data_IF_383866529959
#
_entry.id   IF_383866529959
#
_cell.length_a   1.000
_cell.length_b   1.000
_cell.length_c   1.000
_cell.angle_alpha   90.00
_cell.angle_beta   90.00
_cell.angle_gamma   90.00
#
_symmetry.space_group_name_H-M   'P 1'
#
loop_
_entity.id
_entity.type
_entity.pdbx_description
1 polymer ?
#
# COMPACT_ATOMS: atom_id res chain seq x y z
N UNK A 1 -17.86 -16.26 -22.02
CA UNK A 1 -17.77 -16.68 -21.07
C UNK A 1 -18.59 -15.78 -19.90
N UNK A 2 -18.98 -16.37 -18.95
CA UNK A 2 -19.89 -16.04 -17.77
C UNK A 2 -19.27 -15.39 -17.03
N UNK A 3 -19.34 -13.68 -17.41
CA UNK A 3 -18.94 -12.96 -16.05
C UNK A 3 -19.67 -12.74 -15.14
N UNK A 4 -19.64 -12.28 -13.95
CA UNK A 4 -19.98 -11.99 -12.81
C UNK A 4 -19.82 -10.51 -12.19
N UNK A 5 -20.74 -9.25 -12.49
CA UNK A 5 -20.13 -8.23 -11.74
C UNK A 5 -20.12 -8.37 -10.51
N UNK A 6 -19.36 -7.57 -9.52
CA UNK A 6 -19.90 -7.87 -8.08
C UNK A 6 -19.67 -6.42 -7.71
N UNK A 7 -20.15 -5.46 -6.19
CA UNK A 7 -20.12 -4.14 -5.74
C UNK A 7 -19.14 -4.13 -4.77
N UNK A 8 -18.41 -3.22 -5.03
CA UNK A 8 -17.14 -3.01 -4.14
C UNK A 8 -16.95 -1.69 -3.17
N UNK A 9 -16.66 -1.66 -2.46
CA UNK A 9 -16.04 -0.44 -1.87
C UNK A 9 -14.56 -0.22 -1.34
N UNK A 10 -13.88 1.43 -1.85
CA UNK A 10 -12.55 1.22 -1.38
C UNK A 10 -12.57 2.39 -0.15
N UNK A 11 -11.78 2.24 1.01
CA UNK A 11 -11.95 3.31 1.89
C UNK A 11 -10.63 3.43 2.23
N UNK A 12 -10.05 4.93 1.75
CA UNK A 12 -8.83 5.20 2.42
C UNK A 12 -8.85 6.57 3.60
N UNK A 13 -7.93 5.89 4.40
CA UNK A 13 -8.21 6.89 5.66
C UNK A 13 -6.34 7.19 5.84
N UNK A 14 -6.28 8.15 5.28
CA UNK A 14 -4.97 9.05 4.93
C UNK A 14 -4.86 10.00 6.49
N UNK A 15 -3.57 10.21 6.99
CA UNK A 15 -3.26 11.05 7.81
C UNK A 15 -4.20 12.57 8.16
N UNK A 16 -4.63 13.02 7.06
CA UNK A 16 -4.93 13.84 6.51
C UNK A 16 -6.73 13.76 5.86
N UNK A 17 -6.69 12.96 5.19
CA UNK A 17 -7.97 13.00 4.56
C UNK A 17 -8.57 11.44 4.53
N UNK A 18 -9.82 11.08 4.65
CA UNK A 18 -10.57 10.15 4.43
C UNK A 18 -11.71 10.03 2.61
N UNK A 19 -11.28 9.17 2.30
CA UNK A 19 -11.82 9.26 0.96
C UNK A 19 -12.53 8.01 0.82
N UNK A 20 -13.82 7.86 -0.01
CA UNK A 20 -14.44 6.39 -0.23
C UNK A 20 -15.33 6.60 -1.69
N UNK A 21 -14.78 5.14 -2.14
CA UNK A 21 -15.18 5.18 -3.80
C UNK A 21 -15.84 3.86 -3.92
N UNK A 22 -17.00 3.42 -4.46
CA UNK A 22 -18.07 2.71 -4.87
C UNK A 22 -17.13 2.28 -6.27
N UNK A 23 -17.20 0.64 -6.56
CA UNK A 23 -16.93 0.63 -8.11
C UNK A 23 -17.36 -1.10 -8.15
N UNK A 24 -17.56 -1.38 -9.76
CA UNK A 24 -18.11 -2.22 -10.34
C UNK A 24 -16.62 -4.07 -10.56
N UNK A 25 -16.66 -4.75 -10.19
CA UNK A 25 -15.78 -5.53 -10.60
C UNK A 25 -16.07 -6.66 -11.64
N UNK A 26 -15.46 -6.81 -12.58
CA UNK A 26 -16.12 -8.07 -13.18
C UNK A 26 -15.14 -8.97 -13.04
N UNK A 27 -15.30 -10.50 -12.63
CA UNK A 27 -15.25 -11.53 -12.21
C UNK A 27 -15.31 -12.42 -13.01
N UNK A 28 -14.58 -12.83 -14.16
CA UNK A 28 -14.15 -14.10 -15.01
C UNK A 28 -13.46 -15.48 -14.13
N UNK A 29 -14.34 -16.94 -14.33
CA UNK A 29 -13.35 -18.09 -13.95
C UNK A 29 -12.78 -18.51 -15.32
N UNK A 30 -11.10 -18.53 -14.76
CA UNK A 30 -10.04 -18.79 -15.69
C UNK A 30 -9.67 -20.24 -15.85
N UNK A 31 -10.34 -20.95 -14.97
CA UNK A 31 -10.26 -22.43 -14.64
C UNK A 31 -10.74 -23.32 -15.66
N UNK A 32 -10.35 -24.60 -15.88
CA UNK A 32 -11.05 -25.54 -16.84
C UNK A 32 -12.09 -25.67 -16.20
N UNK A 33 -12.91 -26.55 -16.65
CA UNK A 33 -14.19 -26.98 -16.17
C UNK A 33 -13.86 -28.17 -15.20
N UNK A 34 -13.27 -28.93 -15.29
CA UNK A 34 -12.44 -29.66 -14.43
C UNK A 34 -11.55 -29.16 -13.44
N UNK A 35 -11.24 -28.25 -13.54
CA UNK A 35 -10.16 -27.71 -12.72
C UNK A 35 -10.82 -26.74 -11.23
N UNK A 36 -10.46 -26.64 -10.02
CA UNK A 36 -10.75 -25.87 -9.02
C UNK A 36 -11.11 -24.47 -9.28
N UNK A 37 -12.45 -23.60 -9.48
CA UNK A 37 -12.54 -22.82 -10.28
C UNK A 37 -11.39 -21.64 -9.66
N UNK A 38 -10.83 -20.51 -10.70
CA UNK A 38 -9.93 -19.58 -10.83
C UNK A 38 -10.38 -18.46 -11.19
N UNK A 39 -11.40 -17.62 -10.02
CA UNK A 39 -11.49 -16.15 -10.25
C UNK A 39 -10.48 -15.60 -10.48
N UNK A 40 -10.52 -14.44 -11.49
CA UNK A 40 -9.83 -13.66 -11.63
C UNK A 40 -10.92 -12.06 -11.76
N UNK A 41 -10.32 -10.94 -11.13
CA UNK A 41 -10.85 -9.69 -12.46
C UNK A 41 -10.16 -9.19 -13.35
N UNK A 42 -11.13 -8.95 -13.98
CA UNK A 42 -10.68 -8.15 -15.11
C UNK A 42 -11.19 -6.85 -15.89
N UNK A 43 -11.82 -6.17 -15.23
CA UNK A 43 -12.25 -4.97 -15.28
C UNK A 43 -12.66 -4.12 -13.91
N UNK A 44 -12.68 -2.86 -13.46
CA UNK A 44 -12.94 -2.13 -12.78
C UNK A 44 -13.72 -0.97 -12.84
N UNK A 45 -14.71 -0.55 -12.92
CA UNK A 45 -15.59 0.69 -13.17
C UNK A 45 -15.74 1.24 -11.54
N UNK A 46 -15.73 2.38 -11.83
CA UNK A 46 -15.85 3.31 -10.34
C UNK A 46 -17.46 3.99 -10.53
N UNK A 47 -18.39 3.78 -9.89
CA UNK A 47 -19.50 4.07 -9.91
C UNK A 47 -20.03 5.27 -9.37
N UNK A 48 -19.48 5.43 -8.10
CA UNK A 48 -19.54 6.74 -7.01
C UNK A 48 -18.39 7.16 -6.47
N UNK A 49 -17.68 8.61 -6.07
CA UNK A 49 -16.37 8.78 -5.64
C UNK A 49 -17.35 10.15 -4.23
N UNK A 50 -16.41 9.55 -3.16
CA UNK A 50 -17.19 10.67 -1.96
C UNK A 50 -15.84 12.13 -2.96
N UNK A 51 -16.42 13.40 -1.85
CA UNK A 51 -15.46 14.78 -1.65
C UNK A 51 -13.97 14.03 -1.19
N UNK A 52 -13.35 15.02 -0.51
CA UNK A 52 -12.72 15.01 0.13
C UNK A 52 -12.60 15.26 1.09
N UNK A 53 -12.59 14.17 2.28
CA UNK A 53 -13.08 14.83 3.69
C UNK A 53 -11.69 15.13 5.00
N UNK A 54 -11.79 15.63 5.68
CA UNK A 54 -10.48 15.72 6.73
C UNK A 54 -10.78 14.57 7.34
N UNK A 55 -9.87 13.60 8.17
CA UNK A 55 -9.63 12.32 8.41
C UNK A 55 -10.11 12.85 9.62
N UNK A 56 -11.28 12.24 10.71
CA UNK A 56 -11.48 12.44 11.74
C UNK A 56 -10.90 12.16 13.49
N UNK A 57 -10.02 13.27 13.61
CA UNK A 57 -8.39 12.88 14.23
C UNK A 57 -8.78 13.49 15.45
N UNK A 58 -8.25 13.25 16.62
CA UNK A 58 -8.08 14.22 17.73
C UNK A 58 -6.60 14.90 17.84
N UNK A 59 -6.25 15.52 18.61
CA UNK A 59 -5.29 15.93 18.70
C UNK A 59 -3.93 15.55 18.94
N UNK A 60 -4.04 13.94 19.13
CA UNK A 60 -2.94 13.37 19.61
C UNK A 60 -2.50 12.34 18.19
N UNK A 61 -3.49 12.87 17.53
CA UNK A 61 -3.37 12.00 16.18
C UNK A 61 -4.23 10.54 15.93
N UNK A 62 -5.37 10.25 17.08
CA UNK A 62 -5.86 9.26 17.27
C UNK A 62 -7.39 9.15 16.48
N UNK A 63 -7.81 7.88 15.69
CA UNK A 63 -9.02 8.27 15.28
C UNK A 63 -10.15 8.29 15.84
N UNK A 64 -11.47 9.21 15.61
CA UNK A 64 -12.18 9.29 16.32
C UNK A 64 -13.51 8.42 15.45
N UNK A 65 -13.06 7.27 16.05
CA UNK A 65 -14.34 5.63 15.55
C UNK A 65 -15.76 6.34 15.28
N UNK A 66 -16.26 6.60 15.95
CA UNK A 66 -17.80 7.03 16.07
C UNK A 66 -18.01 8.44 14.79
N UNK A 67 -17.37 9.47 14.82
CA UNK A 67 -17.13 10.31 13.65
C UNK A 67 -16.64 10.06 12.26
N UNK A 68 -15.63 9.19 12.27
CA UNK A 68 -15.19 8.33 11.37
C UNK A 68 -16.26 7.43 10.49
N UNK A 69 -17.14 6.55 11.57
CA UNK A 69 -17.93 5.44 10.86
C UNK A 69 -19.31 6.67 10.96
N UNK A 70 -19.85 7.87 11.04
CA UNK A 70 -20.74 7.96 10.57
C UNK A 70 -20.61 9.24 9.29
N UNK A 71 -18.85 9.52 8.99
CA UNK A 71 -18.41 9.82 7.68
C UNK A 71 -18.92 9.05 6.60
N UNK A 72 -18.29 7.25 6.83
CA UNK A 72 -18.23 6.89 5.92
C UNK A 72 -19.78 6.38 5.37
N UNK A 73 -20.94 6.32 6.38
CA UNK A 73 -22.24 5.81 6.26
C UNK A 73 -22.68 7.03 5.69
N UNK A 74 -22.48 8.27 5.76
CA UNK A 74 -22.95 9.09 4.80
C UNK A 74 -22.71 9.04 3.65
N UNK A 75 -21.50 8.47 3.18
CA UNK A 75 -21.10 8.47 2.07
C UNK A 75 -21.97 7.42 1.28
N UNK A 76 -22.11 5.86 1.87
CA UNK A 76 -23.50 5.16 1.52
C UNK A 76 -24.37 5.54 1.18
N UNK A 77 -24.69 6.17 1.78
CA UNK A 77 -26.41 7.52 1.82
C UNK A 77 -26.07 7.70 0.57
N UNK A 78 -25.34 8.91 0.50
CA UNK A 78 -24.73 9.82 -0.94
C UNK A 78 -24.91 9.27 -2.33
N UNK A 79 -24.13 7.95 -1.90
CA UNK A 79 -24.17 6.98 -3.33
C UNK A 79 -25.34 6.25 -3.57
N UNK A 80 -25.96 6.17 -2.63
CA UNK A 80 -27.33 4.96 -2.97
C UNK A 80 -27.27 3.74 -2.64
N UNK A 81 -26.36 3.56 -1.75
CA UNK A 81 -25.96 1.73 -1.55
C UNK A 81 -25.78 1.76 0.01
N UNK A 82 -27.07 0.49 -0.30
CA UNK A 82 -26.67 -0.40 1.65
C UNK A 82 -25.78 -1.25 1.51
N UNK A 83 -25.21 -0.62 3.04
CA UNK A 83 -23.74 -1.75 3.37
C UNK A 83 -24.00 -3.10 3.27
N UNK A 84 -25.28 -3.77 3.11
CA UNK A 84 -25.32 -4.96 2.80
C UNK A 84 -25.18 -5.36 1.51
N UNK A 85 -25.45 -4.52 0.61
CA UNK A 85 -25.22 -4.94 -0.70
C UNK A 85 -23.80 -4.75 -1.20
N UNK A 86 -23.19 -4.78 -0.76
CA UNK A 86 -21.57 -4.45 -1.19
C UNK A 86 -20.84 -5.72 -0.94
N UNK A 87 -20.45 -6.20 -2.48
CA UNK A 87 -20.22 -8.25 -1.77
C UNK A 87 -18.63 -7.77 -1.09
N UNK A 88 -18.07 -6.81 -1.85
CA UNK A 88 -16.54 -6.74 -1.12
C UNK A 88 -15.98 -5.46 -0.66
N UNK A 89 -14.90 -5.25 0.14
CA UNK A 89 -14.21 -3.86 0.82
C UNK A 89 -12.86 -3.76 0.88
N UNK A 90 -12.33 -2.82 0.54
CA UNK A 90 -10.49 -2.32 1.48
C UNK A 90 -11.06 -1.57 2.17
N UNK A 91 -10.39 -1.20 3.22
CA UNK A 91 -9.96 -0.44 3.94
C UNK A 91 -8.06 -0.04 3.58
N UNK A 92 -7.87 1.06 3.86
CA UNK A 92 -6.44 1.01 3.70
C UNK A 92 -6.40 2.03 4.72
N UNK A 93 -5.73 2.14 5.91
CA UNK A 93 -5.15 3.25 6.33
C UNK A 93 -3.03 3.52 6.18
N UNK A 94 -3.30 4.81 6.36
CA UNK A 94 -1.78 5.32 5.76
C UNK A 94 -1.48 6.41 6.36
N UNK A 95 -0.11 6.91 6.48
CA UNK A 95 0.60 7.64 6.62
C UNK A 95 1.11 7.34 8.72
N UNK A 96 1.06 8.85 9.51
CA UNK A 96 0.84 8.89 11.06
C UNK A 96 -0.03 8.32 11.53
N UNK A 97 -1.32 8.08 10.48
CA UNK A 97 -2.32 7.39 11.46
C UNK A 97 -2.61 5.69 11.72
N UNK A 98 -1.97 5.64 10.15
CA UNK A 98 -1.43 3.91 10.86
C UNK A 98 -0.39 3.90 11.56
N UNK A 99 0.35 4.44 12.56
CA UNK A 99 1.16 4.24 13.23
C UNK A 99 0.59 4.79 14.86
N UNK A 100 -0.77 4.92 14.92
CA UNK A 100 -1.72 5.61 15.97
C UNK A 100 -1.82 4.28 16.53
N UNK A 101 -1.78 3.72 17.94
CA UNK A 101 -2.72 2.49 18.89
C UNK A 101 -3.12 2.67 18.65
N UNK A 102 -4.64 3.51 18.24
CA UNK A 102 -6.01 2.89 18.27
C UNK A 102 -6.79 2.91 16.94
N UNK A 103 -5.68 2.91 15.87
CA UNK A 103 -6.29 3.11 14.29
C UNK A 103 -6.11 1.35 13.82
N UNK A 104 -5.73 0.66 13.99
CA UNK A 104 -5.63 -1.40 13.84
C UNK A 104 -7.32 -1.16 14.55
N UNK A 105 -7.18 -1.19 15.91
CA UNK A 105 -8.52 -1.58 16.26
C UNK A 105 -10.06 -0.67 15.94
N UNK A 106 -9.87 0.40 15.43
CA UNK A 106 -10.83 0.98 15.07
C UNK A 106 -11.52 0.89 13.62
N UNK A 107 -9.97 0.56 12.97
CA UNK A 107 -10.41 -0.11 11.36
C UNK A 107 -10.90 -1.39 11.36
N UNK A 108 -10.65 -2.22 12.53
CA UNK A 108 -11.40 -3.21 12.56
C UNK A 108 -12.86 -3.66 13.05
N UNK A 109 -12.85 -2.94 13.96
CA UNK A 109 -14.14 -2.56 14.37
C UNK A 109 -15.31 -2.17 12.67
N UNK A 110 -15.06 -1.01 12.61
CA UNK A 110 -15.47 -0.33 11.03
C UNK A 110 -15.86 -1.61 10.25
N UNK A 111 -14.86 -2.11 10.47
CA UNK A 111 -14.98 -3.52 8.44
C UNK A 111 -15.83 -4.65 9.01
N UNK A 112 -15.94 -4.62 10.29
CA UNK A 112 -16.97 -6.07 10.93
C UNK A 112 -18.50 -5.14 11.03
N UNK A 113 -18.49 -3.87 10.94
CA UNK A 113 -20.02 -2.87 10.40
C UNK A 113 -20.27 -3.34 8.94
N UNK A 114 -19.50 -2.89 8.22
CA UNK A 114 -19.47 -2.69 7.07
C UNK A 114 -19.35 -4.42 6.03
N UNK A 115 -18.87 -4.88 6.52
CA UNK A 115 -18.53 -6.27 5.83
C UNK A 115 -17.16 -6.94 5.77
N UNK A 116 -17.31 -7.97 5.33
CA UNK A 116 -15.86 -9.09 5.70
C UNK A 116 -14.98 -8.22 4.77
N UNK A 117 -13.96 -7.27 4.90
CA UNK A 117 -13.35 -6.63 3.92
C UNK A 117 -11.91 -6.74 4.59
N UNK A 118 -10.85 -6.34 3.56
CA UNK A 118 -9.58 -6.10 3.89
C UNK A 118 -8.93 -4.85 4.49
N UNK A 119 -8.31 -5.48 5.93
CA UNK A 119 -7.74 -4.43 6.52
C UNK A 119 -6.54 -4.14 6.63
N UNK A 120 -5.56 -3.23 5.81
CA UNK A 120 -4.09 -3.23 5.83
C UNK A 120 -4.19 -1.70 6.13
N UNK A 121 -2.74 -2.02 7.28
CA UNK A 121 -2.29 -0.59 7.67
C UNK A 121 -1.33 -0.84 6.56
N UNK A 122 -1.24 0.34 5.75
CA UNK A 122 -0.18 0.36 4.66
C UNK A 122 1.04 1.58 5.27
N UNK A 123 2.12 0.78 5.70
CA UNK A 123 3.64 1.36 6.39
C UNK A 123 3.84 2.20 4.86
N UNK A 124 5.17 3.04 4.56
CA UNK A 124 5.21 4.26 3.65
C UNK A 124 5.88 3.59 2.11
N UNK A 125 5.95 2.46 2.40
CA UNK A 125 6.70 1.48 1.32
C UNK A 125 5.17 0.87 0.49
N UNK A 126 4.61 0.10 1.06
CA UNK A 126 2.77 -0.28 1.07
C UNK A 126 1.81 0.81 0.01
N UNK A 127 1.74 2.11 0.71
CA UNK A 127 1.44 3.35 0.43
C UNK A 127 1.73 3.49 -0.99
N UNK A 128 3.32 3.71 -1.17
CA UNK A 128 4.04 4.02 -2.45
C UNK A 128 3.37 3.06 -3.66
N UNK A 129 3.54 2.05 -3.19
CA UNK A 129 2.92 0.71 -4.06
C UNK A 129 1.68 1.19 -4.70
N UNK A 130 0.47 1.12 -3.98
CA UNK A 130 -0.44 1.43 -3.98
C UNK A 130 -0.89 2.37 -4.67
N UNK A 131 -0.30 3.77 -4.06
CA UNK A 131 -0.86 4.74 -4.77
C UNK A 131 0.18 4.89 -6.40
N UNK A 132 0.99 4.49 -6.63
CA UNK A 132 2.00 4.24 -8.12
C UNK A 132 0.57 3.42 -8.95
N UNK A 133 0.05 2.23 -8.26
CA UNK A 133 -1.26 1.44 -8.92
C UNK A 133 -2.30 2.55 -9.71
N UNK A 134 -2.68 2.98 -8.44
CA UNK A 134 -3.89 3.84 -8.80
C UNK A 134 -3.60 4.68 -9.89
N UNK A 135 -2.60 5.23 -9.40
CA UNK A 135 -2.29 6.27 -10.78
C UNK A 135 -1.91 5.59 -12.34
N UNK A 136 -1.81 4.92 -12.08
CA UNK A 136 -1.37 3.56 -13.58
C UNK A 136 -0.05 3.78 -13.74
N UNK A 137 1.04 4.30 -13.08
CA UNK A 137 2.46 4.21 -13.24
C UNK A 137 2.75 2.84 -13.87
N UNK A 138 2.09 1.35 -13.01
CA UNK A 138 2.63 0.31 -13.22
C UNK A 138 2.11 -0.45 -14.54
N UNK A 139 0.74 0.42 -15.21
CA UNK A 139 0.54 -0.12 -16.12
C UNK A 139 1.05 0.47 -17.09
N UNK A 140 1.53 1.62 -17.48
CA UNK A 140 1.87 2.25 -17.82
C UNK A 140 3.72 1.96 -17.96
N UNK A 141 4.41 1.49 -17.22
CA UNK A 141 5.55 0.95 -17.24
C UNK A 141 5.56 -0.55 -17.88
N UNK A 142 4.66 -1.30 -17.83
CA UNK A 142 4.20 -2.33 -18.32
C UNK A 142 3.95 -2.42 -19.98
N UNK A 143 3.05 -1.36 -20.45
CA UNK A 143 2.63 -1.14 -21.76
C UNK A 143 4.22 -0.37 -22.62
N UNK A 144 5.02 0.28 -21.84
CA UNK A 144 6.01 1.11 -22.88
C UNK A 144 7.42 0.18 -22.14
N UNK A 145 7.80 -1.06 -21.58
CA UNK A 145 8.37 -1.46 -21.09
C UNK A 145 9.94 -0.60 -21.09
N UNK A 146 9.09 0.15 -20.09
CA UNK A 146 10.06 1.06 -19.32
C UNK A 146 9.74 1.81 -17.49
N UNK A 147 11.00 2.15 -17.49
CA UNK A 147 10.60 2.97 -16.46
C UNK A 147 9.77 3.81 -15.82
N UNK A 148 9.07 4.04 -14.89
CA UNK A 148 8.38 4.61 -14.57
C UNK A 148 8.16 5.00 -12.81
N UNK A 149 8.60 6.41 -12.45
CA UNK A 149 8.84 6.52 -11.12
C UNK A 149 6.88 7.53 -10.89
N UNK A 150 6.30 6.49 -9.92
CA UNK A 150 5.06 7.74 -9.20
C UNK A 150 5.67 8.31 -8.16
N UNK A 151 5.21 9.77 -8.22
CA UNK A 151 5.60 10.30 -6.87
C UNK A 151 4.30 10.56 -6.50
N UNK A 152 3.90 10.10 -5.18
CA UNK A 152 2.75 10.61 -4.57
C UNK A 152 2.58 11.57 -3.73
N UNK A 153 2.40 12.87 -3.78
CA UNK A 153 2.69 13.89 -2.59
C UNK A 153 1.12 14.31 -2.48
N UNK A 154 1.19 13.62 -0.89
CA UNK A 154 0.02 14.28 -0.19
C UNK A 154 0.01 15.29 0.73
N UNK A 155 -0.58 15.61 2.08
CA UNK A 155 -0.25 16.43 2.96
C UNK A 155 1.09 16.47 3.61
N UNK A 156 1.17 15.47 4.20
CA UNK A 156 2.42 15.03 5.25
C UNK A 156 3.55 14.55 4.45
N UNK A 157 3.53 13.86 3.26
CA UNK A 157 4.72 13.18 2.87
C UNK A 157 4.57 12.88 1.22
N UNK A 158 5.41 12.70 0.46
CA UNK A 158 5.97 12.16 -0.86
C UNK A 158 6.04 10.79 -0.93
N UNK A 159 5.55 9.89 -1.81
CA UNK A 159 5.56 8.49 -1.70
C UNK A 159 6.10 7.95 -2.91
N UNK A 160 7.40 7.55 -3.05
CA UNK A 160 8.03 7.17 -4.40
C UNK A 160 7.90 5.64 -4.98
N UNK A 161 7.40 5.25 -6.05
CA UNK A 161 7.09 3.81 -6.38
C UNK A 161 7.47 4.00 -7.39
N UNK A 162 8.53 3.07 -8.00
CA UNK A 162 9.69 2.56 -9.10
C UNK A 162 9.19 1.51 -10.06
N UNK A 163 8.47 1.39 -11.01
CA UNK A 163 8.27 0.48 -11.90
C UNK A 163 8.92 0.24 -13.15
N UNK A 164 9.40 -1.17 -13.51
CA UNK A 164 10.30 -1.45 -14.36
C UNK A 164 9.78 -2.65 -15.28
N UNK A 165 9.40 -2.53 -15.98
CA UNK A 165 8.54 -3.42 -16.81
C UNK A 165 7.07 -3.73 -16.48
N UNK A 166 6.54 -3.10 -15.50
CA UNK A 166 5.28 -3.11 -14.73
C UNK A 166 5.54 -3.53 -13.50
N UNK A 167 6.93 -3.82 -12.90
CA UNK A 167 7.37 -4.75 -11.90
C UNK A 167 8.09 -3.32 -11.02
N UNK A 168 7.80 -3.97 -9.40
CA UNK A 168 8.06 -2.85 -8.49
C UNK A 168 9.47 -3.45 -8.39
N UNK A 169 10.89 -2.19 -8.50
CA UNK A 169 12.29 -1.93 -8.30
C UNK A 169 12.64 -1.40 -7.18
N UNK A 170 11.67 -0.67 -6.33
CA UNK A 170 12.07 0.51 -5.37
C UNK A 170 10.97 1.57 -4.91
N UNK A 171 10.92 1.55 -4.04
CA UNK A 171 10.22 2.73 -2.80
C UNK A 171 11.02 3.24 -2.36
N UNK A 172 10.38 4.73 -2.23
CA UNK A 172 11.16 5.71 -0.78
C UNK A 172 10.18 6.86 -0.23
N UNK A 173 10.26 7.10 0.61
CA UNK A 173 9.22 8.39 1.25
C UNK A 173 9.87 9.07 2.07
N UNK A 174 9.46 10.44 1.25
CA UNK A 174 10.10 11.64 2.25
C UNK A 174 9.43 12.44 3.09
N UNK A 175 9.41 12.89 4.20
CA UNK A 175 8.50 14.37 5.24
C UNK A 175 8.12 15.41 4.45
N UNK A 176 7.65 15.66 3.08
CA UNK A 176 7.27 16.66 2.40
C UNK A 176 6.16 16.44 1.96
N UNK A 177 5.45 17.21 1.91
CA UNK A 177 3.80 17.36 1.56
C UNK A 177 3.40 18.86 2.06
N UNK A 178 2.02 19.01 0.97
CA UNK A 178 1.53 20.59 1.14
C UNK A 178 0.75 20.95 2.34
N UNK A 179 0.71 19.95 3.32
CA UNK A 179 -0.08 20.56 4.90
C UNK A 179 1.25 20.48 6.59
N UNK A 180 2.15 20.45 5.99
CA UNK A 180 3.02 20.56 6.49
C UNK A 180 3.52 21.98 7.06
N UNK A 181 3.11 23.20 6.56
CA UNK A 181 2.52 24.06 7.27
C UNK A 181 0.84 24.44 7.32
N UNK A 182 -0.28 24.42 8.00
CA UNK A 182 -1.15 24.92 7.74
C UNK A 182 -1.61 26.30 7.60
N UNK A 183 -2.23 26.90 7.13
CA UNK A 183 -2.80 28.13 6.69
C UNK A 183 -4.56 28.37 7.17
N UNK A 184 -4.78 29.96 7.06
CA UNK A 184 -5.81 30.28 7.12
C UNK A 184 -6.51 30.54 5.62
N UNK A 185 -7.56 31.40 5.74
CA UNK A 185 -7.80 31.29 4.05
C UNK A 185 -7.60 32.75 3.54
N UNK A 186 -6.36 33.92 4.71
CA UNK A 186 -5.33 34.46 4.32
C UNK A 186 -4.05 34.01 4.32
N UNK A 187 -3.67 32.95 3.68
CA UNK A 187 -2.51 32.24 3.91
C UNK A 187 -1.16 32.41 5.12
N UNK A 188 -1.63 32.80 6.07
CA UNK A 188 -0.93 32.99 7.82
C UNK A 188 -1.06 31.84 8.07
N UNK A 189 0.05 31.00 8.33
CA UNK A 189 0.81 29.84 9.21
C UNK A 189 -0.01 29.87 10.89
N UNK A 190 -1.34 29.04 10.68
CA UNK A 190 -1.47 28.61 11.97
C UNK A 190 -1.07 27.72 12.61
N UNK A 191 -0.40 26.40 12.03
CA UNK A 191 0.40 25.32 12.55
C UNK A 191 1.33 24.88 11.33
N UNK A 192 2.25 24.55 12.28
CA UNK A 192 3.83 23.87 11.68
C UNK A 192 3.99 22.64 12.20
N UNK A 193 3.62 21.38 11.02
CA UNK A 193 4.11 20.18 11.54
C UNK A 193 5.82 20.29 11.55
N UNK A 194 6.71 19.24 12.33
CA UNK A 194 7.75 19.18 12.95
C UNK A 194 9.39 19.26 11.61
N UNK A 195 8.27 18.51 10.44
CA UNK A 195 8.90 18.45 9.49
C UNK A 195 8.86 19.77 8.62
N UNK A 196 7.62 20.21 8.63
CA UNK A 196 7.94 21.80 7.93
C UNK A 196 8.61 22.80 8.90
N UNK A 197 8.42 22.57 9.84
CA UNK A 197 9.47 23.62 10.75
C UNK A 197 10.96 23.10 10.34
N UNK A 198 11.34 21.79 10.48
CA UNK A 198 12.82 21.63 9.95
C UNK A 198 13.35 22.22 8.75
N UNK A 199 12.46 22.37 7.82
CA UNK A 199 12.12 23.09 6.10
C UNK A 199 12.32 24.58 6.72
N UNK A 200 11.54 24.98 7.07
CA UNK A 200 11.51 26.60 7.59
C UNK A 200 12.86 27.45 8.73
N UNK A 201 13.75 26.34 9.22
CA UNK A 201 14.54 26.48 9.98
C UNK A 201 15.88 26.71 9.07
N UNK A 202 16.00 25.45 8.20
CA UNK A 202 16.80 25.79 7.05
C UNK A 202 16.61 26.80 6.06
N UNK A 203 15.64 27.20 5.75
CA UNK A 203 15.56 28.84 5.14
C UNK A 203 16.07 29.93 5.50
N UNK A 204 15.49 30.19 6.94
CA UNK A 204 15.76 31.13 7.72
C UNK A 204 16.09 31.21 9.05
N UNK A 205 17.31 29.97 9.49
CA UNK A 205 17.61 30.00 10.65
C UNK A 205 16.95 28.91 11.63
N UNK A 206 17.59 28.48 12.64
CA UNK A 206 16.79 27.50 13.47
C UNK A 206 15.78 28.25 14.28
N UNK A 207 14.86 28.12 15.03
CA UNK A 207 13.72 28.49 15.71
C UNK A 207 13.35 29.60 15.43
N UNK A 208 13.06 29.69 13.88
CA UNK A 208 12.32 30.75 13.07
C UNK A 208 10.76 30.11 13.74
N UNK A 209 9.96 31.62 13.60
CA UNK A 209 8.47 31.16 14.03
C UNK A 209 7.38 30.63 12.57
N UNK A 210 7.38 29.60 11.74
CA UNK A 210 6.59 29.39 10.84
C UNK A 210 5.52 30.51 11.05
N UNK A 211 4.57 30.84 12.05
CA UNK A 211 3.74 31.93 11.98
C UNK A 211 4.07 33.07 11.45
N UNK A 212 5.02 33.51 11.77
CA UNK A 212 5.63 34.86 11.11
C UNK A 212 6.10 34.68 10.13
N UNK A 213 6.08 34.00 8.63
CA UNK A 213 6.29 33.69 7.81
C UNK A 213 5.20 34.67 6.91
N UNK A 214 5.85 35.47 6.49
CA UNK A 214 5.07 36.31 4.77
C UNK A 214 4.67 35.33 3.63
N UNK A 215 3.92 35.30 2.95
CA UNK A 215 3.61 34.49 1.51
C UNK A 215 4.68 34.71 0.55
N UNK A 216 5.71 35.37 0.54
CA UNK A 216 6.61 35.44 -0.05
C UNK A 216 8.14 34.51 0.50
N UNK A 217 8.20 34.18 1.74
CA UNK A 217 8.60 33.66 2.52
C UNK A 217 8.32 32.32 2.63
N UNK A 218 7.06 31.71 2.41
CA UNK A 218 5.97 30.39 2.52
C UNK A 218 6.80 30.06 0.42
N UNK A 219 6.64 31.11 -0.02
CA UNK A 219 7.16 30.25 -1.27
C UNK A 219 8.70 30.08 -1.47
N UNK A 220 9.58 30.60 -0.92
CA UNK A 220 10.91 30.18 -0.44
C UNK A 220 10.89 28.41 0.06
N UNK A 221 9.89 28.50 0.90
CA UNK A 221 9.65 27.64 1.92
C UNK A 221 9.49 26.31 0.38
N UNK A 222 8.45 26.35 0.27
CA UNK A 222 8.01 25.45 -0.70
C UNK A 222 8.74 24.93 -2.13
N UNK A 223 9.43 26.12 -2.75
CA UNK A 223 11.18 25.81 -3.40
C UNK A 223 11.98 25.24 -2.95
N UNK A 224 12.02 25.01 -1.51
CA UNK A 224 13.10 23.91 -0.93
C UNK A 224 12.75 22.77 -0.79
N UNK A 225 11.28 22.60 -0.85
CA UNK A 225 10.32 21.52 -0.72
C UNK A 225 10.81 20.54 -2.22
N UNK A 226 10.29 21.11 -3.21
CA UNK A 226 10.14 21.17 -4.55
C UNK A 226 11.69 20.77 -4.64
N UNK A 227 12.90 21.30 -4.60
CA UNK A 227 14.70 20.79 -4.77
C UNK A 227 14.23 19.48 -3.35
N UNK A 228 14.06 19.31 -2.58
CA UNK A 228 14.32 18.13 -1.93
C UNK A 228 13.63 16.81 -2.56
N UNK A 229 11.99 17.37 -2.88
CA UNK A 229 11.57 16.12 -3.41
C UNK A 229 12.33 15.77 -4.94
N UNK A 230 12.85 16.58 -5.71
CA UNK A 230 14.31 16.41 -6.82
C UNK A 230 15.27 15.83 -6.40
N UNK A 231 15.75 15.84 -5.31
CA UNK A 231 17.23 15.05 -4.65
C UNK A 231 16.65 13.88 -4.47
N UNK A 232 15.61 12.90 -4.53
CA UNK A 232 15.34 11.72 -4.22
C UNK A 232 15.52 11.11 -4.97
N UNK A 233 14.92 12.21 -6.64
CA UNK A 233 14.87 11.65 -7.66
C UNK A 233 16.38 11.30 -8.37
N UNK A 234 17.11 12.22 -7.90
CA UNK A 234 18.46 12.45 -8.63
C UNK A 234 19.40 11.48 -7.76
N UNK A 235 19.04 10.76 -6.39
CA UNK A 235 19.38 10.11 -5.41
C UNK A 235 21.12 11.10 -4.68
N UNK A 236 20.86 11.93 -5.05
CA UNK A 236 22.28 12.75 -4.37
C UNK A 236 21.47 13.79 -3.07
N UNK A 237 20.92 13.42 -1.59
CA UNK A 237 20.21 14.08 -0.75
C UNK A 237 21.38 14.92 0.33
N UNK A 238 20.89 15.89 0.02
CA UNK A 238 21.30 17.07 1.27
C UNK A 238 21.01 16.70 2.70
N UNK A 239 21.81 17.18 3.80
CA UNK A 239 21.61 16.40 5.14
C UNK A 239 20.18 16.67 5.44
N UNK A 240 19.63 17.38 4.80
CA UNK A 240 18.14 18.09 5.39
C UNK A 240 17.05 17.04 4.39
N UNK A 241 16.85 16.12 3.35
CA UNK A 241 16.64 15.51 2.81
C UNK A 241 17.04 14.38 3.42
N UNK A 242 17.74 13.75 4.05
CA UNK A 242 18.64 12.62 4.89
C UNK A 242 17.58 12.46 6.18
N UNK A 243 17.28 13.73 6.49
CA UNK A 243 17.02 13.70 7.98
C UNK A 243 15.51 13.94 8.12
N UNK A 244 14.71 13.83 6.95
CA UNK A 244 13.48 13.94 6.04
C UNK A 244 13.10 12.65 5.83
N UNK A 245 13.95 11.93 5.41
CA UNK A 245 13.18 10.35 4.74
C UNK A 245 12.91 9.67 5.89
N UNK A 246 11.85 8.76 5.43
CA UNK A 246 11.17 8.00 6.52
C UNK A 246 11.49 6.59 5.83
N UNK A 247 12.24 6.48 5.13
CA UNK A 247 12.53 4.96 4.59
C UNK A 247 13.81 4.78 3.45
N UNK A 248 14.54 4.15 2.92
CA UNK A 248 16.13 3.71 2.27
C UNK A 248 15.26 4.60 1.43
N UNK A 249 16.66 4.57 0.34
CA UNK A 249 16.44 5.42 -1.12
C UNK A 249 16.06 4.08 -1.80
N UNK A 250 15.38 4.64 -3.04
CA UNK A 250 15.63 4.19 -4.49
C UNK A 250 16.57 3.49 -5.01
N UNK A 251 16.40 2.51 -5.95
CA UNK A 251 17.97 1.79 -6.21
C UNK A 251 18.64 2.58 -6.87
N UNK A 252 20.31 2.14 -6.25
CA UNK A 252 21.26 3.28 -7.17
C UNK A 252 21.40 3.47 -8.96
N UNK A 253 21.54 4.22 -9.68
CA UNK A 253 22.08 4.14 -10.87
C UNK A 253 20.87 3.72 -11.77
N UNK A 254 19.57 3.79 -11.04
CA UNK A 254 18.31 3.57 -11.73
C UNK A 254 17.68 5.29 -12.02
N UNK A 255 17.55 5.23 -13.70
CA UNK A 255 17.03 6.56 -13.68
C UNK A 255 15.33 6.56 -13.99
N UNK A 256 14.32 7.01 -13.81
CA UNK A 256 13.44 7.13 -14.33
C UNK A 256 12.80 7.21 -15.89
N UNK A 257 12.33 6.95 -16.24
CA UNK A 257 12.32 7.65 -18.20
C UNK A 257 11.05 8.14 -17.79
N UNK A 258 9.77 7.93 -17.22
CA UNK A 258 8.67 8.86 -17.03
C UNK A 258 8.60 8.93 -15.84
N UNK A 259 7.92 10.10 -15.25
CA UNK A 259 8.05 11.08 -13.79
C UNK A 259 6.09 10.85 -13.62
N UNK A 260 5.56 10.52 -12.67
CA UNK A 260 3.78 10.61 -12.90
C UNK A 260 4.03 11.40 -11.03
N UNK A 261 3.29 12.25 -11.62
CA UNK A 261 2.87 13.09 -10.22
C UNK A 261 1.66 12.72 -9.24
N UNK A 262 1.65 12.14 -8.42
CA UNK A 262 -0.32 12.21 -8.14
C UNK A 262 -0.26 12.72 -6.82
N UNK A 263 -1.26 12.50 -5.58
CA UNK A 263 -1.89 13.10 -4.43
C UNK A 263 -2.44 14.44 -4.89
N UNK A 264 -2.50 15.22 -3.32
CA UNK A 264 -3.32 16.18 -3.27
C UNK A 264 -2.11 16.79 -4.64
N UNK A 265 -1.22 17.23 -3.93
CA UNK A 265 -0.13 18.45 -4.68
C UNK A 265 -0.10 18.25 -6.10
N UNK A 266 -0.14 16.64 -6.80
CA UNK A 266 0.16 16.21 -7.36
C UNK A 266 -1.10 17.00 -8.91
N UNK A 267 -2.33 16.69 -7.89
CA UNK A 267 -3.42 17.30 -8.69
C UNK A 267 -3.53 18.83 -8.99
N UNK A 268 -3.18 19.26 -8.35
CA UNK A 268 -2.59 21.15 -8.39
C UNK A 268 -1.84 21.31 -8.76
N UNK A 269 -0.40 20.16 -9.47
CA UNK A 269 0.03 20.77 -10.02
C UNK A 269 -0.50 20.25 -12.07
N UNK A 270 -1.44 19.80 -11.55
CA UNK A 270 -1.94 19.65 -13.06
C UNK A 270 -2.85 20.48 -13.38
N UNK A 271 -3.89 21.07 -12.45
CA UNK A 271 -4.71 22.04 -12.32
C UNK A 271 -4.55 23.03 -10.99
N UNK A 272 -3.86 24.14 -11.37
CA UNK A 272 -3.19 25.00 -10.32
C UNK A 272 -4.82 26.05 -9.93
N UNK A 273 -4.58 25.72 -8.52
CA UNK A 273 -5.82 26.79 -8.07
C UNK A 273 -5.91 28.46 -8.19
N UNK A 274 -6.84 29.11 -8.64
CA UNK A 274 -6.50 30.22 -8.59
C UNK A 274 -6.08 30.89 -6.66
N UNK A 275 -6.62 30.65 -6.13
CA UNK A 275 -6.44 30.60 -4.57
C UNK A 275 -5.17 29.94 -4.12
N UNK A 276 -4.05 30.24 -3.73
CA UNK A 276 -2.67 29.53 -3.66
C UNK A 276 -3.14 28.72 -1.96
N UNK A 277 -4.04 29.38 -1.71
CA UNK A 277 -4.85 28.89 -0.13
C UNK A 277 -5.99 28.35 0.34
N UNK A 278 -6.43 27.83 -0.84
CA UNK A 278 -8.04 27.09 -0.73
C UNK A 278 -8.21 25.74 0.12
N UNK A 279 -7.04 25.26 0.12
CA UNK A 279 -7.19 24.08 1.14
C UNK A 279 -6.61 24.40 2.93
N UNK A 280 -6.42 25.11 3.00
CA UNK A 280 -5.98 25.90 4.37
C UNK A 280 -4.49 25.04 4.40
N UNK A 281 -3.69 25.27 3.67
CA UNK A 281 -2.48 24.77 2.89
C UNK A 281 -1.22 25.15 2.45
N UNK A 282 -0.24 24.59 2.38
CA UNK A 282 0.57 25.29 0.99
C UNK A 282 0.71 24.44 0.21
N UNK A 283 -0.16 23.56 -0.06
CA UNK A 283 -0.04 22.63 -1.33
C UNK A 283 0.08 23.45 -2.85
N UNK A 284 -0.62 23.95 -3.00
CA UNK A 284 -0.99 24.72 -4.08
C UNK A 284 0.23 25.32 -4.25
N UNK A 285 1.26 26.12 -3.37
CA UNK A 285 2.11 26.49 -3.63
C UNK A 285 3.62 25.95 -3.78
N UNK A 286 3.60 24.65 -3.17
CA UNK A 286 4.33 23.64 -3.40
C UNK A 286 3.97 22.97 -5.02
N UNK A 287 2.76 22.94 -5.65
CA UNK A 287 2.58 22.23 -6.74
C UNK A 287 3.22 23.59 -8.34
N UNK A 288 2.80 24.47 -7.88
CA UNK A 288 3.69 25.82 -8.63
C UNK A 288 5.01 25.65 -8.80
N UNK A 289 5.90 25.46 -7.14
CA UNK A 289 7.23 25.39 -7.09
C UNK A 289 8.15 24.24 -7.66
N UNK A 290 7.30 22.93 -8.16
CA UNK A 290 7.18 21.80 -8.99
C UNK A 290 7.44 22.19 -10.26
N UNK A 291 6.21 23.21 -10.76
CA UNK A 291 6.03 23.61 -12.48
C UNK A 291 7.04 24.10 -12.53
N UNK A 292 7.97 24.83 -11.66
CA UNK A 292 9.00 26.29 -11.87
C UNK A 292 10.03 25.45 -11.63
N UNK A 293 10.32 24.41 -10.93
CA UNK A 293 11.55 23.56 -10.68
C UNK A 293 12.70 22.99 -12.13
N UNK A 294 13.61 24.22 -12.50
CA UNK A 294 14.21 23.36 -13.59
C UNK A 294 14.36 22.17 -13.96
N UNK A 295 14.94 21.70 -12.88
CA UNK A 295 15.29 20.03 -13.27
C UNK A 295 14.19 19.13 -13.37
N UNK A 296 13.30 19.55 -13.19
CA UNK A 296 12.00 18.13 -13.19
C UNK A 296 11.39 19.02 -14.49
N UNK A 297 11.78 20.04 -14.70
CA UNK A 297 10.97 20.80 -16.39
C UNK A 297 11.87 19.84 -17.66
N UNK A 298 12.73 19.49 -17.38
CA UNK A 298 13.94 18.79 -18.29
C UNK A 298 13.48 17.00 -17.96
N UNK A 299 12.84 16.51 -17.13
CA UNK A 299 12.60 15.33 -16.80
C UNK A 299 10.95 15.34 -17.53
N UNK A 300 10.47 13.54 -17.97
CA UNK A 300 9.39 13.25 -18.61
C UNK A 300 8.42 13.47 -18.01
N UNK A 301 8.23 14.19 -17.37
CA UNK A 301 6.76 14.43 -16.49
C UNK A 301 5.39 14.45 -17.38
N UNK A 302 4.85 13.38 -16.77
CA UNK A 302 3.36 12.75 -17.47
C UNK A 302 2.12 13.02 -16.35
N UNK A 303 1.03 13.33 -16.87
CA UNK A 303 -0.30 12.97 -15.93
C UNK A 303 -0.81 11.34 -15.89
N UNK A 304 -0.85 11.35 -14.32
CA UNK A 304 -1.43 9.41 -14.37
C UNK A 304 -2.92 9.85 -14.72
N UNK A 305 -3.58 9.00 -14.85
CA UNK A 305 -5.20 8.81 -15.45
C UNK A 305 -5.82 8.84 -13.52
N UNK A 306 -5.32 8.98 -12.66
CA UNK A 306 -5.48 9.31 -11.18
C UNK A 306 -4.52 9.97 -10.15
N UNK A 307 -4.99 10.95 -9.91
CA UNK A 307 -4.59 11.79 -8.79
C UNK A 307 -4.36 11.33 -7.67
N UNK A 308 -5.80 12.47 -6.65
CA UNK A 308 -5.85 12.53 -5.65
C UNK A 308 -6.65 11.42 -5.10
N UNK A 309 -7.38 10.30 -5.83
CA UNK A 309 -7.95 8.69 -5.32
C UNK A 309 -6.54 7.89 -5.69
N UNK A 310 -5.40 7.98 -5.96
CA UNK A 310 -4.74 7.17 -6.52
C UNK A 310 -4.53 5.67 -5.44
N UNK A 311 -4.20 6.12 -4.47
CA UNK A 311 -4.05 5.41 -3.17
C UNK A 311 -5.67 4.51 -2.99
N UNK A 312 -6.70 5.41 -3.18
CA UNK A 312 -7.83 4.17 -2.98
C UNK A 312 -8.52 3.40 -4.11
N UNK A 313 -8.15 4.19 -5.42
CA UNK A 313 -8.44 3.12 -6.77
C UNK A 313 -7.53 2.28 -6.80
N UNK A 314 -5.73 2.14 -5.94
CA UNK A 314 -5.08 1.08 -5.83
C UNK A 314 -5.70 -0.02 -5.07
N UNK A 315 -6.36 0.31 -4.46
CA UNK A 315 -7.08 -0.78 -3.46
C UNK A 315 -8.34 -1.78 -3.48
N UNK A 316 -8.10 -2.93 -3.54
CA UNK A 316 -9.17 -3.34 -2.94
C UNK A 316 -10.13 -4.67 -4.58
N UNK A 317 -9.87 -5.85 -4.40
CA UNK A 317 -10.96 -7.05 -4.31
C UNK A 317 -10.66 -8.27 -3.69
N UNK A 318 -11.65 -9.22 -3.87
CA UNK A 318 -11.37 -10.51 -3.33
C UNK A 318 -11.70 -11.67 -4.16
N UNK A 319 -11.06 -12.78 -4.22
CA UNK A 319 -11.58 -13.80 -4.61
C UNK A 319 -11.38 -15.00 -4.18
N UNK A 320 -12.13 -15.80 -3.85
CA UNK A 320 -12.31 -16.89 -2.96
C UNK A 320 -11.80 -18.10 -3.76
N UNK A 321 -11.04 -19.10 -2.90
CA UNK A 321 -10.25 -20.04 -3.36
C UNK A 321 -10.38 -21.28 -2.63
N UNK A 322 -10.17 -22.43 -2.70
CA UNK A 322 -10.26 -23.81 -1.67
C UNK A 322 -8.80 -23.91 -1.96
N UNK A 323 -8.04 -24.35 -1.05
CA UNK A 323 -6.71 -25.20 -0.62
C UNK A 323 -6.73 -26.46 -1.29
N UNK A 324 -5.40 -26.56 -2.02
CA UNK A 324 -5.38 -28.15 -2.35
C UNK A 324 -5.53 -28.98 -1.52
N UNK A 325 -5.69 -30.72 -1.72
CA UNK A 325 -6.14 -31.35 -0.54
C UNK A 325 -4.67 -32.15 0.38
N UNK A 326 -3.84 -31.82 -0.23
CA UNK A 326 -2.46 -31.84 0.17
C UNK A 326 -1.98 -31.03 1.05
N UNK A 327 -2.49 -30.39 2.20
CA UNK A 327 -2.37 -29.25 2.70
C UNK A 327 -1.62 -29.76 3.97
N UNK A 328 -0.78 -28.73 4.95
CA UNK A 328 0.04 -29.11 6.38
C UNK A 328 -0.38 -28.32 7.07
N UNK A 329 -0.96 -28.64 8.45
CA UNK A 329 -1.92 -27.72 9.84
C UNK A 329 -1.27 -28.70 11.03
N UNK A 330 -0.15 -28.12 11.58
CA UNK A 330 -0.28 -28.24 12.94
C UNK A 330 -0.23 -27.28 13.83
N UNK A 331 -0.93 -27.54 15.19
CA UNK A 331 -0.87 -26.28 16.13
C UNK A 331 -1.24 -25.23 16.28
N UNK A 332 -1.72 -24.23 14.49
CA UNK A 332 -2.08 -23.36 14.36
C UNK A 332 -3.67 -23.32 14.56
N UNK A 333 -3.89 -22.00 15.28
CA UNK A 333 -5.38 -21.67 15.44
C UNK A 333 -5.99 -20.88 14.45
N UNK A 334 -6.98 -21.61 13.82
CA UNK A 334 -7.49 -20.72 12.62
C UNK A 334 -9.15 -20.43 13.37
N UNK A 335 -9.65 -19.74 12.49
CA UNK A 335 -9.67 -19.21 11.50
C UNK A 335 -8.17 -17.89 11.71
N UNK A 336 -7.94 -17.86 10.99
CA UNK A 336 -6.88 -16.36 10.66
C UNK A 336 -6.95 -15.09 9.61
N UNK A 337 -6.98 -13.90 9.67
CA UNK A 337 -7.41 -13.00 8.85
C UNK A 337 -6.82 -12.05 8.98
N UNK A 338 -6.68 -11.31 7.14
CA UNK A 338 -5.46 -10.50 6.24
C UNK A 338 -4.15 -10.21 6.99
N UNK A 339 -3.93 -11.41 6.28
CA UNK A 339 -2.22 -12.12 6.65
C UNK A 339 -2.01 -11.26 5.58
N UNK A 340 -1.07 -10.34 5.50
CA UNK A 340 -0.14 -10.23 4.35
C UNK A 340 1.08 -11.16 3.59
N UNK A 341 1.06 -11.80 2.40
CA UNK A 341 1.61 -12.60 1.68
C UNK A 341 3.18 -11.86 1.31
N UNK A 342 4.31 -12.21 1.47
CA UNK A 342 5.58 -12.20 1.37
C UNK A 342 5.78 -12.95 0.04
N UNK A 343 5.76 -11.69 -0.89
CA UNK A 343 5.84 -13.02 -2.30
C UNK A 343 7.76 -12.93 -2.79
N UNK A 344 8.59 -13.48 -2.90
CA UNK A 344 10.03 -13.81 -3.22
C UNK A 344 9.94 -13.04 -4.85
N UNK A 345 10.57 -11.89 -4.72
CA UNK A 345 11.14 -11.52 -6.26
C UNK A 345 12.30 -12.22 -7.04
N UNK A 346 13.19 -12.58 -6.21
CA UNK A 346 14.39 -13.10 -6.42
C UNK A 346 14.92 -14.89 -5.92
N UNK A 347 14.78 -15.73 -6.63
CA UNK A 347 14.54 -16.85 -6.57
C UNK A 347 16.25 -17.32 -6.22
N UNK A 348 16.95 -16.81 -6.22
CA UNK A 348 18.32 -17.84 -5.88
C UNK A 348 18.44 -17.24 -4.78
N UNK A 349 18.28 -16.60 -3.47
CA UNK A 349 18.18 -16.57 -2.56
C UNK A 349 17.26 -16.17 -1.57
N UNK A 350 16.57 -17.35 -1.35
CA UNK A 350 14.99 -16.76 -1.09
C UNK A 350 14.85 -16.48 0.66
N UNK A 351 15.93 -16.67 1.06
CA UNK A 351 15.84 -15.97 2.88
C UNK A 351 15.81 -14.53 2.60
N UNK A 352 16.87 -13.42 1.77
CA UNK A 352 17.28 -12.33 1.49
C UNK A 352 15.64 -11.95 1.22
N UNK A 353 15.30 -12.48 -0.41
CA UNK A 353 14.15 -12.33 -1.29
C UNK A 353 12.86 -12.19 -0.11
N UNK A 354 12.28 -12.95 1.03
CA UNK A 354 11.10 -12.69 1.83
C UNK A 354 11.60 -11.47 2.41
N UNK A 355 12.92 -11.40 3.26
CA UNK A 355 13.21 -10.57 3.92
C UNK A 355 12.69 -9.14 3.53
N UNK A 356 13.31 -9.42 2.08
CA UNK A 356 12.48 -7.87 1.15
C UNK A 356 11.63 -7.83 0.85
N UNK A 357 10.90 -8.65 0.50
CA UNK A 357 9.01 -9.12 0.40
C UNK A 357 8.34 -8.57 1.79
N UNK A 358 9.08 -8.62 2.92
CA UNK A 358 8.48 -7.98 4.00
C UNK A 358 8.39 -6.90 4.67
N UNK A 359 9.83 -6.33 4.19
CA UNK A 359 10.23 -4.59 4.08
C UNK A 359 9.10 -4.23 3.08
N UNK A 360 8.65 -4.37 2.26
CA UNK A 360 7.91 -3.88 1.48
C UNK A 360 6.77 -3.90 1.59
N UNK A 361 6.42 -4.95 2.34
CA UNK A 361 5.02 -4.74 3.29
C UNK A 361 4.92 -3.73 4.15
N UNK A 362 6.26 -3.21 4.88
CA UNK A 362 6.19 -2.78 5.91
C UNK A 362 5.86 -3.79 7.00
N UNK A 363 6.60 -4.78 7.24
CA UNK A 363 6.59 -5.70 8.28
C UNK A 363 7.34 -6.25 9.24
N UNK A 364 7.79 -6.15 9.98
CA UNK A 364 8.54 -6.70 10.76
C UNK A 364 8.34 -8.34 11.05
N UNK A 365 9.67 -8.75 10.23
CA UNK A 365 9.31 -10.49 10.20
C UNK A 365 10.21 -11.14 11.68
N UNK A 366 10.05 -10.70 12.73
CA UNK A 366 10.11 -10.94 14.24
C UNK A 366 9.03 -10.75 14.77
N UNK A 367 7.78 -9.86 14.55
CA UNK A 367 6.83 -9.69 15.33
C UNK A 367 5.38 -9.89 14.48
N UNK A 368 5.58 -9.48 13.21
CA UNK A 368 4.11 -9.26 12.66
C UNK A 368 3.46 -11.04 12.04
N UNK A 369 2.32 -10.73 11.80
CA UNK A 369 2.18 -12.13 11.53
C UNK A 369 1.94 -12.28 9.92
N UNK A 370 2.28 -12.95 9.08
CA UNK A 370 2.65 -13.07 7.94
C UNK A 370 2.60 -14.62 7.06
N UNK A 371 2.30 -14.62 5.65
CA UNK A 371 2.45 -15.49 5.25
C UNK A 371 3.86 -15.61 4.25
N UNK A 372 4.57 -16.67 3.94
CA UNK A 372 5.94 -16.53 2.70
C UNK A 372 5.21 -17.46 1.70
N UNK A 373 5.29 -16.98 0.24
CA UNK A 373 4.62 -17.39 -0.54
C UNK A 373 5.89 -18.22 -1.12
N UNK A 374 6.21 -19.27 -1.49
CA UNK A 374 7.30 -19.91 -3.06
C UNK A 374 6.86 -19.14 -4.10
N UNK A 375 8.20 -19.18 -4.56
CA UNK A 375 7.93 -18.72 -6.27
C UNK A 375 7.17 -19.65 -7.02
N UNK A 376 6.89 -19.12 -7.91
CA UNK A 376 5.56 -19.58 -8.61
C UNK A 376 6.63 -20.93 -9.98
N UNK A 377 7.77 -20.58 -10.06
CA UNK A 377 8.94 -21.09 -11.17
C UNK A 377 8.94 -22.54 -10.05
N UNK A 378 9.16 -22.95 -9.04
CA UNK A 378 9.62 -23.77 -8.36
C UNK A 378 9.38 -25.36 -8.98
N UNK A 379 10.22 -26.20 -9.13
CA UNK A 379 9.93 -27.09 -10.10
C UNK A 379 8.80 -28.16 -8.96
N UNK A 380 8.21 -29.03 -9.05
CA UNK A 380 7.37 -30.16 -8.27
C UNK A 380 8.65 -31.10 -8.06
N UNK A 381 9.72 -30.90 -7.61
CA UNK A 381 10.46 -31.95 -7.29
C UNK A 381 11.14 -32.25 -5.91
N UNK A 382 11.65 -33.04 -5.71
CA UNK A 382 12.03 -33.62 -4.43
C UNK A 382 13.16 -32.46 -4.08
N UNK A 383 14.28 -32.12 -5.22
CA UNK A 383 15.48 -31.41 -5.22
C UNK A 383 14.92 -29.96 -4.22
N UNK A 384 13.89 -29.24 -5.00
CA UNK A 384 13.62 -28.16 -4.66
C UNK A 384 12.63 -28.17 -3.40
N UNK A 385 11.89 -29.31 -3.06
CA UNK A 385 11.53 -29.14 -1.53
C UNK A 385 12.65 -29.21 -0.44
N UNK A 386 13.36 -29.91 -0.72
CA UNK A 386 15.22 -29.45 0.40
C UNK A 386 15.21 -28.40 0.04
N UNK A 387 15.81 -27.86 -0.59
CA UNK A 387 15.70 -26.47 -1.03
C UNK A 387 15.28 -25.21 -0.50
N UNK A 388 14.03 -25.29 -0.24
CA UNK A 388 12.81 -24.46 0.50
C UNK A 388 13.04 -24.72 1.95
N UNK A 389 12.75 -26.47 2.22
CA UNK A 389 13.20 -26.27 3.70
C UNK A 389 14.11 -25.89 4.35
N UNK A 390 15.81 -26.03 3.68
CA UNK A 390 16.63 -25.10 3.87
C UNK A 390 16.46 -23.88 4.03
N UNK A 391 15.91 -23.34 3.13
CA UNK A 391 15.52 -21.33 3.25
C UNK A 391 14.64 -20.97 4.38
N UNK A 392 13.51 -22.18 4.88
CA UNK A 392 12.90 -22.09 5.80
C UNK A 392 13.52 -21.98 7.09
N UNK A 393 13.88 -22.80 7.66
CA UNK A 393 14.82 -23.35 8.67
C UNK A 393 15.62 -22.07 8.67
N UNK A 394 16.68 -21.69 7.86
CA UNK A 394 17.69 -20.52 7.97
C UNK A 394 16.76 -18.90 8.11
N UNK A 395 15.66 -19.25 7.48
CA UNK A 395 15.00 -17.85 7.67
C UNK A 395 14.14 -18.05 9.50
N UNK A 396 13.74 -18.65 9.38
CA UNK A 396 12.94 -18.63 11.26
C UNK A 396 14.56 -18.43 12.20
N UNK A 397 15.73 -19.05 11.17
CA UNK A 397 16.33 -18.62 12.44
C UNK A 397 17.00 -17.83 12.62
N UNK A 398 17.11 -16.89 11.46
CA UNK A 398 16.93 -15.49 11.44
C UNK A 398 16.66 -14.96 12.16
N UNK A 399 15.13 -15.04 11.88
CA UNK A 399 13.65 -14.40 12.39
C UNK A 399 12.98 -14.95 13.23
N UNK A 400 13.30 -15.45 14.39
CA UNK A 400 12.21 -15.88 15.35
C UNK A 400 10.95 -14.73 15.25
N UNK A 401 10.06 -15.29 15.35
CA UNK A 401 8.49 -14.74 15.37
C UNK A 401 7.85 -15.83 16.20
N UNK A 402 6.74 -14.61 16.90
CA UNK A 402 6.01 -15.46 18.29
C UNK A 402 4.81 -16.32 17.11
N UNK A 403 4.73 -15.81 16.17
CA UNK A 403 3.23 -16.26 15.15
C UNK A 403 3.80 -18.19 14.41
N UNK A 404 2.87 -18.37 14.18
CA UNK A 404 2.96 -19.56 13.30
C UNK A 404 3.85 -18.94 11.77
N UNK A 405 4.51 -20.39 11.47
CA UNK A 405 5.26 -20.36 10.27
C UNK A 405 3.93 -20.86 9.24
N UNK A 406 3.54 -19.79 8.13
CA UNK A 406 2.65 -20.41 7.60
C UNK A 406 3.03 -19.90 5.93
N UNK A 407 3.00 -20.38 5.30
CA UNK A 407 3.54 -20.88 3.66
C UNK A 407 2.65 -21.19 2.48
N UNK A 408 2.42 -20.18 1.71
CA UNK A 408 1.48 -20.58 0.70
C UNK A 408 2.22 -20.99 -0.92
N UNK A 409 1.77 -21.60 -1.62
CA UNK A 409 2.43 -22.48 -2.69
C UNK A 409 1.39 -22.50 -3.65
N UNK A 410 1.48 -22.18 -5.38
CA UNK A 410 0.77 -22.39 -6.17
C UNK A 410 1.09 -23.76 -6.74
N UNK A 411 1.58 -24.35 -6.54
CA UNK A 411 2.05 -25.74 -6.65
C UNK A 411 1.79 -26.52 -5.61
N UNK A 412 1.64 -28.10 -5.88
CA UNK A 412 1.41 -28.80 -4.64
C UNK A 412 2.48 -29.48 -4.33
N UNK A 413 2.99 -29.00 -3.21
CA UNK A 413 3.81 -29.11 -2.41
C UNK A 413 3.49 -29.08 -0.83
N UNK A 414 2.08 -28.95 -0.35
CA UNK A 414 2.02 -28.73 1.24
C UNK A 414 2.48 -30.22 1.98
N UNK A 415 2.19 -31.21 1.51
CA UNK A 415 2.24 -32.52 2.49
C UNK A 415 3.07 -33.23 2.45
N UNK A 416 4.02 -32.94 1.55
CA UNK A 416 5.64 -33.37 0.99
C UNK A 416 6.62 -32.29 1.95
N UNK A 417 6.19 -30.84 2.14
CA UNK A 417 7.44 -29.82 2.48
C UNK A 417 6.95 -29.94 3.61
N UNK A 418 5.61 -30.03 4.29
CA UNK A 418 4.98 -30.04 5.41
C UNK A 418 5.53 -31.20 6.47
N UNK A 419 5.66 -32.49 6.05
CA UNK A 419 6.03 -33.55 6.75
C UNK A 419 7.61 -33.53 6.59
N UNK A 420 8.23 -32.54 5.78
CA UNK A 420 9.92 -32.98 5.92
C UNK A 420 10.26 -31.63 6.78
N UNK A 421 9.36 -30.38 6.68
CA UNK A 421 9.91 -29.26 7.65
C UNK A 421 9.83 -29.60 9.04
N UNK A 422 8.89 -30.24 9.50
CA UNK A 422 7.69 -30.95 10.85
C UNK A 422 9.41 -31.22 11.96
N UNK A 423 9.80 -31.81 11.36
CA UNK A 423 11.17 -32.60 12.26
C UNK A 423 12.29 -31.86 12.71
N UNK A 424 12.40 -30.44 11.66
CA UNK A 424 13.57 -29.71 12.09
C UNK A 424 13.19 -28.55 12.48
N UNK A 425 11.31 -28.01 12.77
CA UNK A 425 11.11 -26.87 13.16
C UNK A 425 9.72 -27.56 14.60
N UNK A 426 10.17 -28.53 15.40
CA UNK A 426 9.13 -29.59 16.46
C UNK A 426 8.49 -28.58 17.24
N UNK A 427 8.72 -27.11 17.60
CA UNK A 427 7.80 -26.15 18.37
C UNK A 427 7.32 -24.98 17.60
N UNK A 428 7.52 -25.19 16.66
CA UNK A 428 6.62 -24.11 15.94
C UNK A 428 5.79 -24.18 15.21
N UNK A 429 4.11 -24.06 15.31
CA UNK A 429 3.28 -23.96 14.51
C UNK A 429 3.23 -23.89 13.42
N UNK A 430 2.99 -24.90 12.72
CA UNK A 430 2.94 -24.55 10.84
C UNK A 430 1.72 -24.75 10.10
N UNK A 431 1.84 -23.88 8.99
CA UNK A 431 0.95 -24.24 7.71
C UNK A 431 1.35 -24.09 6.52
N UNK A 432 1.22 -25.21 5.99
CA UNK A 432 2.03 -25.04 4.40
C UNK A 432 0.44 -25.07 3.24
N UNK A 433 0.06 -23.95 2.75
CA UNK A 433 -1.30 -24.38 1.72
C UNK A 433 -0.70 -24.45 0.83
N UNK A 434 -1.47 -25.70 -0.06
CA UNK A 434 -0.78 -25.61 -1.65
C UNK A 434 -2.35 -25.37 -2.67
N UNK A 435 -1.47 -25.16 -3.97
CA UNK A 435 -2.38 -24.73 -4.90
C UNK A 435 -3.62 -23.30 -4.92
N UNK A 436 -2.60 -22.41 -4.18
CA UNK A 436 -3.31 -21.44 -4.00
C UNK A 436 -2.12 -19.94 -4.67
N UNK A 437 -3.03 -19.59 -5.53
CA UNK A 437 -2.36 -18.35 -6.31
C UNK A 437 -2.17 -16.96 -5.80
N UNK A 438 -1.45 -16.96 -5.53
CA UNK A 438 -1.29 -15.00 -5.00
C UNK A 438 -0.35 -14.38 -5.98
N UNK A 439 -0.55 -12.73 -5.62
CA UNK A 439 -0.12 -11.76 -6.39
C UNK A 439 0.42 -10.91 -5.31
N UNK A 440 1.64 -10.01 -5.68
CA UNK A 440 2.25 -8.81 -5.41
C UNK A 440 1.07 -7.87 -4.20
N UNK A 441 1.36 -7.95 -2.99
CA UNK A 441 0.12 -7.21 -2.34
C UNK A 441 -0.96 -7.83 -1.66
N UNK A 442 -1.19 -8.77 -2.11
CA UNK A 442 -2.29 -9.90 -1.97
C UNK A 442 -1.72 -10.14 -0.34
N UNK A 443 -3.44 -10.35 0.63
CA UNK A 443 -3.73 -10.63 1.73
C UNK A 443 -4.54 -12.15 1.69
N UNK A 444 -4.08 -12.83 2.81
CA UNK A 444 -5.12 -13.94 2.55
C UNK A 444 -5.63 -14.23 4.33
N UNK A 445 -6.90 -15.04 4.44
CA UNK A 445 -7.82 -15.06 5.04
C UNK A 445 -7.70 -16.77 5.06
N UNK A 446 -7.83 -17.65 6.30
CA UNK A 446 -7.22 -18.74 5.95
C UNK A 446 -8.98 -19.66 7.31
N UNK A 447 -9.47 -20.30 6.74
CA UNK A 447 -10.94 -20.16 7.36
C UNK A 447 -10.54 -21.44 7.98
N UNK A 448 -11.59 -21.64 8.83
CA UNK A 448 -11.92 -23.21 9.54
C UNK A 448 -11.67 -24.46 8.51
N UNK A 449 -10.83 -25.60 8.76
CA UNK A 449 -10.67 -26.69 8.32
C UNK A 449 -11.86 -27.71 8.04
N UNK A 450 -11.83 -28.12 6.83
CA UNK A 450 -12.88 -28.73 6.48
C UNK A 450 -12.38 -30.34 6.14
N UNK A 451 -13.66 -31.13 5.96
CA UNK A 451 -13.16 -32.56 5.61
C UNK A 451 -12.12 -33.25 6.70
N UNK A 452 -12.53 -32.80 8.08
CA UNK A 452 -11.47 -33.27 8.77
C UNK A 452 -10.08 -33.08 9.09
N UNK A 453 -9.39 -31.44 8.20
CA UNK A 453 -8.40 -31.15 7.83
C UNK A 453 -7.85 -31.32 7.19
N UNK A 454 -8.34 -32.20 6.31
CA UNK A 454 -7.50 -32.30 4.41
C UNK A 454 -7.53 -31.23 3.69
N UNK A 455 -8.56 -29.84 3.82
CA UNK A 455 -8.66 -28.93 3.62
C UNK A 455 -9.03 -27.72 4.24
N UNK A 456 -8.79 -26.21 3.54
CA UNK A 456 -9.30 -24.85 4.20
C UNK A 456 -9.76 -24.16 2.90
N UNK A 457 -10.54 -23.14 3.53
CA UNK A 457 -11.62 -22.67 2.70
C UNK A 457 -10.22 -21.08 2.57
N UNK A 458 -9.81 -20.69 1.82
CA UNK A 458 -9.19 -19.29 1.51
C UNK A 458 -9.28 -18.27 0.55
N UNK A 459 -9.43 -17.10 1.20
CA UNK A 459 -9.70 -16.12 0.50
C UNK A 459 -8.58 -15.13 0.48
N UNK A 460 -8.69 -14.82 -1.05
CA UNK A 460 -7.39 -14.20 -1.20
C UNK A 460 -7.34 -12.75 -1.92
N UNK A 461 -7.32 -11.77 -0.97
CA UNK A 461 -7.20 -10.04 -1.18
C UNK A 461 -6.48 -9.55 -1.61
N UNK A 462 -6.96 -8.92 -2.73
CA UNK A 462 -5.73 -8.24 -3.44
C UNK A 462 -5.97 -6.71 -2.92
N UNK A 463 -4.83 -6.30 -2.70
CA UNK A 463 -4.89 -4.10 -2.13
C UNK A 463 -4.32 -3.67 -3.69
N UNK A 464 -3.60 -4.23 -4.92
CA UNK A 464 -2.88 -3.63 -5.43
C UNK A 464 -3.82 -4.36 -6.80
N UNK A 465 -4.83 -3.79 -7.64
CA UNK A 465 -5.19 -3.84 -9.37
C UNK A 465 -4.67 -3.60 -10.28
N UNK A 466 -4.07 -4.31 -10.77
CA UNK A 466 -3.54 -3.87 -12.28
C UNK A 466 -4.50 -3.03 -12.71
N UNK A 467 -4.04 -2.01 -13.64
CA UNK A 467 -5.27 -0.46 -13.85
C UNK A 467 -5.89 -1.75 -15.24
#
# INVERSE_FOLDING_TARGET
>A
MNTRQLLSVGIDIGTTTTQVIFSHLELVNRAAVSQVPRYEFIKREISWQSPVFFTPVDKQGGLKEAELKTLILEQYQAAGIAPESVDSGAIIITGESAKNRNARPAVMTLSRSLGDFVVASAGPHLESVIAGHGAGAQTLSEQRLCRVLNIDIGGGTANYALFDAGKISGTACLNVGGRLLETDSQGRVVYAHKPGQMIVDECFGAGTDARSLTGAQLVQVTRRMAELIVEVIDGTLSPLAQALMQTGLLPAGVTPEIITLSGGVGECYRHQPADPFCFADIGPLLATALHDHPRLREMNVQFPAQTVRATVIGAGAHTLSLSGSTIWLEGVQLPLRNLPVAIPIDEKDLVSAWQQALIQLDLDPKTDAYVLALPASLPVRYAAVLTVINALVDFVARFPNPHPLLVVAGQDFGKALGMLLRPQLQQLPLAVIDEVIVRAGDYIDIGTPLFGGSVVPVTVKSLAFPS
#
